data_IF_758279313115
#
_entry.id   IF_758279313115
#
_cell.length_a   1.000
_cell.length_b   1.000
_cell.length_c   1.000
_cell.angle_alpha   90.00
_cell.angle_beta   90.00
_cell.angle_gamma   90.00
#
_symmetry.space_group_name_H-M   'P 1'
#
loop_
_entity.id
_entity.type
_entity.pdbx_description
1 polymer ?
#
# COMPACT_ATOMS: atom_id res chain seq x y z
N UNK A 1 15.35 -10.20 -3.46
CA UNK A 1 16.84 -10.54 -4.58
C UNK A 1 16.71 -9.34 -4.98
N UNK A 2 18.18 -8.73 -5.10
CA UNK A 2 18.31 -7.71 -6.44
C UNK A 2 18.98 -8.09 -7.63
N UNK A 3 18.23 -7.46 -8.40
CA UNK A 3 19.21 -7.89 -9.58
C UNK A 3 19.78 -6.67 -10.32
N UNK A 4 20.76 -6.70 -11.20
CA UNK A 4 21.24 -5.63 -11.95
C UNK A 4 21.48 -5.33 -13.87
N UNK A 5 21.16 -4.90 -14.40
CA UNK A 5 21.33 -4.87 -16.14
C UNK A 5 22.66 -4.73 -16.24
N UNK A 6 23.41 -4.66 -15.60
CA UNK A 6 25.30 -4.72 -15.83
C UNK A 6 25.98 -4.55 -14.51
N UNK A 7 26.96 -4.90 -14.87
CA UNK A 7 28.23 -4.59 -14.01
C UNK A 7 28.37 -3.20 -13.68
N UNK A 8 28.10 -2.46 -14.62
CA UNK A 8 28.77 -1.08 -14.27
C UNK A 8 27.18 -0.23 -13.60
N UNK A 9 26.27 -1.34 -13.57
CA UNK A 9 25.14 -0.21 -12.76
C UNK A 9 25.26 -1.22 -11.01
N UNK A 10 25.62 -2.36 -11.28
CA UNK A 10 26.23 -2.87 -9.64
C UNK A 10 27.28 -2.37 -9.21
N UNK A 11 27.89 -2.05 -9.62
CA UNK A 11 28.73 -1.16 -8.91
C UNK A 11 28.93 0.24 -7.80
N UNK A 12 27.85 0.68 -8.51
CA UNK A 12 27.10 1.63 -7.29
C UNK A 12 26.83 1.41 -6.21
N UNK A 13 26.60 -0.29 -6.05
CA UNK A 13 26.01 -0.46 -4.76
C UNK A 13 27.33 -0.77 -3.45
N UNK A 14 28.37 -0.62 -4.09
CA UNK A 14 29.19 -1.03 -3.54
C UNK A 14 29.87 -0.05 -2.48
N UNK A 15 29.97 -0.18 -1.61
CA UNK A 15 30.74 0.56 -0.20
C UNK A 15 32.34 0.17 0.16
N UNK A 16 33.06 1.13 -0.54
CA UNK A 16 34.44 0.55 -0.78
C UNK A 16 35.29 2.28 0.80
N UNK A 17 35.75 0.83 1.61
CA UNK A 17 36.49 1.82 2.80
C UNK A 17 37.97 2.09 2.82
N UNK A 18 38.99 3.13 2.39
CA UNK A 18 40.14 2.74 2.08
C UNK A 18 40.94 2.98 3.35
N UNK A 19 40.54 4.10 3.96
CA UNK A 19 41.17 4.52 5.40
C UNK A 19 40.83 3.90 6.84
N UNK A 20 39.74 2.60 7.34
CA UNK A 20 39.87 1.80 8.29
C UNK A 20 40.74 1.66 8.97
N UNK A 21 41.20 1.35 9.61
CA UNK A 21 42.15 0.65 10.76
C UNK A 21 42.51 -0.38 10.59
N UNK A 22 41.37 -1.21 9.75
CA UNK A 22 41.20 -2.56 10.23
C UNK A 22 41.79 -3.01 8.85
N UNK A 23 41.92 -2.20 7.69
CA UNK A 23 42.40 -2.32 6.40
C UNK A 23 42.14 -2.23 5.40
N UNK A 24 42.01 -2.08 3.78
CA UNK A 24 40.93 -2.53 2.78
C UNK A 24 39.70 -3.06 3.27
N UNK A 25 38.72 -2.47 3.21
CA UNK A 25 37.53 -2.89 3.42
C UNK A 25 36.60 -2.86 1.83
N UNK A 26 35.70 -3.52 1.20
CA UNK A 26 34.79 -3.48 0.69
C UNK A 26 33.83 -4.26 0.72
N UNK A 27 32.32 -3.88 0.38
CA UNK A 27 31.49 -5.04 1.04
C UNK A 27 30.42 -4.42 -0.38
N UNK A 28 29.51 -5.14 -0.78
CA UNK A 28 28.53 -5.14 -1.37
C UNK A 28 27.01 -4.14 -0.90
N UNK A 29 27.55 -3.95 0.34
CA UNK A 29 26.24 -3.20 1.70
C UNK A 29 25.31 -3.73 1.50
N UNK A 30 25.25 -5.31 1.65
CA UNK A 30 23.98 -6.63 1.69
C UNK A 30 24.55 -7.61 2.95
N UNK A 31 24.16 -7.58 3.47
CA UNK A 31 24.45 -8.87 4.76
C UNK A 31 24.72 -10.15 4.06
N UNK A 32 25.80 -10.49 4.27
CA UNK A 32 26.57 -11.73 3.94
C UNK A 32 25.78 -13.02 4.44
N UNK A 33 25.80 -12.96 5.56
CA UNK A 33 25.00 -14.80 5.74
C UNK A 33 23.53 -14.39 5.68
N UNK A 34 23.03 -15.56 4.79
CA UNK A 34 21.37 -15.76 4.80
C UNK A 34 21.38 -17.18 5.62
N UNK A 35 20.19 -17.33 6.20
CA UNK A 35 19.09 -18.77 6.51
C UNK A 35 19.24 -19.28 5.21
N UNK A 36 19.67 -20.59 5.45
CA UNK A 36 19.67 -21.67 4.45
C UNK A 36 18.10 -22.29 4.40
N UNK A 37 17.31 -22.12 5.48
CA UNK A 37 16.11 -22.33 5.38
C UNK A 37 15.29 -21.17 4.34
N UNK A 38 15.61 -19.94 4.35
CA UNK A 38 14.72 -19.20 4.06
C UNK A 38 15.49 -19.52 2.38
N UNK A 39 16.35 -19.81 1.74
CA UNK A 39 16.66 -20.06 0.75
C UNK A 39 16.20 -21.07 0.18
N UNK A 40 15.95 -22.59 0.76
CA UNK A 40 14.88 -23.46 0.30
C UNK A 40 13.77 -22.87 0.30
N UNK A 41 13.22 -22.70 1.14
CA UNK A 41 11.99 -22.26 1.08
C UNK A 41 11.90 -21.57 -0.30
N UNK A 42 12.08 -20.03 -0.67
CA UNK A 42 11.99 -19.77 -1.23
C UNK A 42 12.34 -20.69 -3.26
N UNK A 43 13.54 -21.53 -3.01
CA UNK A 43 13.74 -22.59 -4.13
C UNK A 43 12.20 -23.06 -4.56
N UNK A 44 11.89 -23.90 -3.04
CA UNK A 44 11.15 -24.76 -3.18
C UNK A 44 9.64 -24.07 -3.63
N UNK A 45 9.17 -22.84 -3.38
CA UNK A 45 8.54 -21.95 -3.76
C UNK A 45 8.13 -21.92 -5.51
N UNK A 46 9.61 -21.79 -6.26
CA UNK A 46 9.50 -21.13 -7.35
C UNK A 46 10.07 -22.87 -8.28
N UNK A 47 10.22 -23.61 -7.55
CA UNK A 47 10.13 -25.09 -8.50
C UNK A 47 8.80 -25.06 -8.26
N UNK A 48 7.88 -25.10 -6.78
CA UNK A 48 6.56 -25.70 -7.11
C UNK A 48 5.78 -25.08 -8.36
N UNK A 49 5.89 -23.31 -7.87
CA UNK A 49 5.01 -22.77 -9.15
C UNK A 49 5.17 -22.64 -10.38
N UNK A 50 6.34 -22.31 -10.68
CA UNK A 50 6.86 -23.16 -12.19
C UNK A 50 6.63 -21.74 -12.71
N UNK A 51 7.06 -22.00 -13.77
CA UNK A 51 7.28 -20.51 -15.04
C UNK A 51 6.00 -20.59 -15.54
N UNK A 52 5.22 -21.25 -15.89
CA UNK A 52 3.64 -21.07 -16.02
C UNK A 52 2.76 -20.99 -15.20
N UNK A 53 2.97 -21.24 -13.64
CA UNK A 53 2.29 -20.78 -12.70
C UNK A 53 2.21 -19.66 -12.23
N UNK A 54 3.72 -18.91 -12.30
CA UNK A 54 3.69 -17.35 -12.43
C UNK A 54 3.07 -16.75 -13.03
N UNK A 55 3.12 -17.02 -14.02
CA UNK A 55 2.48 -15.89 -15.58
C UNK A 55 1.00 -16.34 -15.49
N UNK A 56 0.66 -17.35 -15.34
CA UNK A 56 -0.63 -17.16 -15.04
C UNK A 56 -1.43 -15.98 -13.56
N UNK A 57 -0.78 -16.24 -12.44
CA UNK A 57 -0.83 -15.39 -11.52
C UNK A 57 -0.87 -14.18 -12.05
N UNK A 58 0.42 -14.02 -12.32
CA UNK A 58 0.60 -12.41 -12.88
C UNK A 58 -0.64 -11.92 -13.80
N UNK A 59 -1.07 -13.05 -14.85
CA UNK A 59 -2.08 -12.50 -15.34
C UNK A 59 -3.37 -12.16 -15.11
N UNK A 60 -4.09 -13.30 -13.94
CA UNK A 60 -5.07 -13.11 -13.36
C UNK A 60 -4.91 -11.75 -12.38
N UNK A 61 -3.82 -11.36 -11.91
CA UNK A 61 -3.80 -10.31 -10.89
C UNK A 61 -4.07 -9.32 -11.66
N UNK A 62 -3.59 -8.58 -12.99
CA UNK A 62 -3.76 -7.65 -13.99
C UNK A 62 -4.60 -7.56 -14.19
N UNK A 63 -5.35 -8.69 -14.88
CA UNK A 63 -6.73 -8.65 -15.10
C UNK A 63 -8.15 -8.60 -13.91
N UNK A 64 -7.43 -8.79 -12.74
CA UNK A 64 -8.64 -8.45 -11.72
C UNK A 64 -8.42 -6.80 -11.11
N UNK A 65 -7.11 -6.38 -10.99
CA UNK A 65 -6.33 -5.08 -11.09
C UNK A 65 -7.34 -3.89 -12.11
N UNK A 66 -7.34 -4.53 -13.60
CA UNK A 66 -8.05 -3.76 -14.59
C UNK A 66 -9.40 -3.73 -14.59
N UNK A 67 -10.18 -4.90 -14.18
CA UNK A 67 -11.85 -4.70 -13.58
C UNK A 67 -11.40 -3.97 -11.99
N UNK A 68 -11.13 -4.06 -11.15
CA UNK A 68 -10.94 -2.88 -9.99
C UNK A 68 -11.03 -1.75 -10.51
N UNK A 69 -10.12 -1.20 -11.14
CA UNK A 69 -9.76 0.30 -12.33
C UNK A 69 -11.34 0.64 -12.67
N UNK A 70 -11.96 -0.44 -13.61
CA UNK A 70 -13.23 0.17 -14.33
C UNK A 70 -14.02 0.01 -13.50
N UNK A 71 -14.12 -0.80 -12.22
CA UNK A 71 -15.10 -0.44 -11.39
C UNK A 71 -15.31 0.62 -10.36
N UNK A 72 -13.99 1.34 -9.67
CA UNK A 72 -13.54 2.53 -9.25
C UNK A 72 -14.21 3.48 -10.01
N UNK A 73 -14.12 3.77 -11.56
CA UNK A 73 -14.07 4.85 -12.32
C UNK A 73 -15.65 4.38 -12.73
N UNK A 74 -16.29 3.69 -12.36
CA UNK A 74 -17.70 3.72 -12.79
C UNK A 74 -18.73 4.16 -11.88
N UNK A 75 -17.81 4.57 -10.40
CA UNK A 75 -18.58 4.96 -9.04
C UNK A 75 -18.41 6.09 -9.61
N UNK A 76 -19.32 7.27 -9.31
CA UNK A 76 -19.58 8.41 -9.63
C UNK A 76 -18.92 8.67 -8.13
N UNK A 77 -18.17 10.04 -8.52
CA UNK A 77 -17.32 11.62 -7.33
C UNK A 77 -15.94 10.35 -7.06
N UNK A 78 -15.86 8.64 -7.57
CA UNK A 78 -14.06 8.39 -7.02
C UNK A 78 -13.29 8.40 -9.05
N UNK A 79 -12.12 8.67 -8.72
CA UNK A 79 -11.17 8.49 -10.06
C UNK A 79 -9.94 7.75 -9.40
N UNK A 80 -9.78 7.50 -10.14
CA UNK A 80 -8.32 6.08 -10.46
C UNK A 80 -6.74 7.12 -11.01
N UNK A 81 -6.27 6.56 -10.37
CA UNK A 81 -5.14 7.40 -9.90
C UNK A 81 -3.46 6.64 -10.74
N UNK A 82 -2.41 7.53 -11.51
CA UNK A 82 -1.55 6.80 -11.91
C UNK A 82 -1.77 5.84 -13.42
N UNK A 83 -1.02 5.09 -13.52
CA UNK A 83 -1.04 4.10 -14.73
C UNK A 83 -1.67 3.05 -14.86
N UNK A 84 -2.12 2.37 -15.86
CA UNK A 84 -3.02 1.34 -15.78
C UNK A 84 -1.95 -0.15 -15.73
N UNK A 85 -0.63 -0.13 -15.76
CA UNK A 85 0.04 -1.34 -15.78
C UNK A 85 0.45 -2.02 -14.35
N UNK A 86 -0.19 -1.86 -13.41
CA UNK A 86 -0.12 -2.39 -11.68
C UNK A 86 -0.67 -3.13 -11.30
N UNK A 87 -0.25 -3.78 -10.20
CA UNK A 87 -1.25 -4.51 -9.72
C UNK A 87 -2.06 -3.42 -8.51
N UNK A 88 -1.55 -2.24 -8.25
CA UNK A 88 -1.75 -1.51 -7.22
C UNK A 88 -3.03 -0.84 -8.09
N UNK A 89 -4.18 -0.42 -7.41
CA UNK A 89 -5.11 0.19 -7.85
C UNK A 89 -4.78 1.35 -7.24
N UNK A 90 -5.04 2.58 -7.55
CA UNK A 90 -4.86 3.65 -6.51
C UNK A 90 -6.33 4.82 -6.68
N UNK A 91 -6.73 5.50 -5.92
CA UNK A 91 -8.52 6.44 -6.22
C UNK A 91 -8.05 7.31 -5.24
N UNK A 92 -9.14 8.50 -5.83
CA UNK A 92 -9.16 9.68 -5.27
C UNK A 92 -10.61 9.95 -5.01
N UNK A 93 -11.03 10.82 -4.42
CA UNK A 93 -12.58 11.56 -4.62
C UNK A 93 -12.11 12.31 -5.38
N UNK A 94 -13.32 13.11 -6.55
CA UNK A 94 -13.50 13.82 -7.12
C UNK A 94 -14.83 14.94 -6.30
N UNK A 95 -15.37 13.70 -5.39
CA UNK A 95 -16.71 14.48 -4.63
C UNK A 95 -16.24 15.16 -3.45
N UNK A 96 -16.71 16.28 -2.98
CA UNK A 96 -16.47 17.46 -2.14
C UNK A 96 -17.29 16.59 -0.75
N UNK A 97 -18.26 15.95 -1.18
CA UNK A 97 -18.83 15.12 -0.03
C UNK A 97 -18.86 13.74 0.40
N UNK A 98 -17.44 13.01 -0.17
CA UNK A 98 -16.51 11.62 -0.56
C UNK A 98 -15.28 12.11 0.34
N UNK A 99 -15.36 12.28 1.54
CA UNK A 99 -14.12 12.00 2.30
C UNK A 99 -13.64 11.00 1.80
N UNK A 100 -12.17 10.77 1.57
CA UNK A 100 -11.81 9.34 1.43
C UNK A 100 -11.46 8.63 2.65
N UNK A 101 -10.91 9.33 3.37
CA UNK A 101 -10.27 8.99 4.96
C UNK A 101 -11.93 8.25 6.21
N UNK A 102 -13.25 9.35 5.20
CA UNK A 102 -14.38 9.01 6.21
C UNK A 102 -14.69 7.38 5.26
N UNK A 103 -14.48 7.20 4.09
CA UNK A 103 -14.80 6.39 2.98
C UNK A 103 -14.03 4.89 3.74
N UNK A 104 -12.64 5.28 3.87
CA UNK A 104 -11.76 4.35 4.31
C UNK A 104 -12.34 4.04 5.95
N UNK A 105 -12.71 4.24 6.53
CA UNK A 105 -13.39 4.10 8.25
C UNK A 105 -14.58 2.91 7.80
N UNK A 106 -15.50 3.64 6.74
CA UNK A 106 -16.81 2.66 6.15
C UNK A 106 -16.29 1.48 5.65
N UNK A 107 -15.67 1.29 4.51
CA UNK A 107 -14.90 0.42 4.38
C UNK A 107 -14.29 -1.02 5.80
N UNK A 108 -13.93 -0.10 6.51
CA UNK A 108 -13.12 -0.99 7.46
C UNK A 108 -14.25 -1.44 8.20
N UNK A 109 -15.47 -0.83 8.90
CA UNK A 109 -16.85 -0.90 9.70
C UNK A 109 -17.16 -2.31 8.82
N UNK A 110 -16.89 -2.59 7.24
CA UNK A 110 -17.42 -3.17 6.72
C UNK A 110 -16.74 -4.46 6.70
N UNK A 111 -15.18 -4.80 7.15
CA UNK A 111 -14.52 -5.81 6.98
C UNK A 111 -13.51 -5.76 5.84
N UNK A 112 -13.28 -4.33 4.97
CA UNK A 112 -12.36 -4.27 3.96
C UNK A 112 -11.02 -3.23 4.74
N UNK A 113 -9.69 -3.93 4.19
CA UNK A 113 -8.82 -2.81 4.55
C UNK A 113 -8.15 -2.62 3.46
N UNK A 114 -8.12 -1.47 3.54
CA UNK A 114 -7.44 -0.33 2.21
C UNK A 114 -6.30 -0.10 2.40
N UNK A 115 -5.49 0.65 1.94
CA UNK A 115 -4.39 1.72 2.27
C UNK A 115 -4.58 2.74 2.00
N UNK A 116 -4.29 3.65 2.70
CA UNK A 116 -4.45 5.49 3.14
C UNK A 116 -3.50 6.16 2.51
N UNK A 117 -3.59 7.04 1.59
CA UNK A 117 -2.59 7.65 1.12
C UNK A 117 -2.91 9.02 1.42
N UNK A 118 -1.68 10.20 1.66
CA UNK A 118 -1.95 11.50 2.48
C UNK A 118 -1.68 12.81 1.42
N UNK A 119 -0.95 12.50 0.29
CA UNK A 119 -0.20 13.59 -0.16
C UNK A 119 -0.31 13.20 -1.76
N UNK A 120 -1.63 13.37 -2.60
CA UNK A 120 -2.36 13.64 -2.41
C UNK A 120 -3.55 12.81 -1.77
N UNK A 121 -4.37 13.22 -0.68
CA UNK A 121 -5.76 11.98 0.23
C UNK A 121 -6.10 11.03 -1.49
N UNK A 122 -5.52 9.82 -0.65
CA UNK A 122 -6.06 8.88 -1.77
C UNK A 122 -6.61 7.53 -1.03
N UNK A 123 -6.85 6.14 -1.78
CA UNK A 123 -6.95 4.97 -1.31
C UNK A 123 -6.12 4.39 -2.00
N UNK A 124 -5.97 3.13 -1.98
CA UNK A 124 -4.85 2.03 -2.79
C UNK A 124 -5.13 0.69 -2.41
N UNK A 125 -5.36 -0.12 -3.32
CA UNK A 125 -5.91 -2.00 -2.81
C UNK A 125 -4.95 -2.70 -3.71
N UNK A 126 -4.03 -3.54 -2.88
CA UNK A 126 -3.14 -4.29 -3.66
C UNK A 126 -3.85 -5.26 -4.18
N UNK A 127 -4.03 -5.49 -5.85
CA UNK A 127 -4.67 -6.97 -6.12
C UNK A 127 -3.17 -7.97 -6.39
N UNK A 128 -3.92 -9.24 -5.19
CA UNK A 128 -3.21 -10.31 -5.22
C UNK A 128 -3.09 -11.69 -5.40
N UNK A 129 -2.42 -12.56 -6.14
CA UNK A 129 -3.42 -13.59 -6.51
C UNK A 129 -4.17 -14.68 -4.71
N UNK A 130 -4.06 -14.26 -3.58
CA UNK A 130 -4.48 -14.21 -2.71
C UNK A 130 -5.94 -13.40 -2.44
N UNK A 131 -6.37 -12.48 -2.93
CA UNK A 131 -7.38 -11.84 -2.83
C UNK A 131 -8.04 -11.08 -4.20
N UNK A 132 -7.75 -11.21 -5.24
CA UNK A 132 -8.42 -11.18 -6.59
C UNK A 132 -9.66 -12.26 -7.30
N UNK A 133 -9.73 -13.06 -6.52
CA UNK A 133 -11.06 -13.23 -6.81
C UNK A 133 -12.18 -12.45 -5.86
N UNK A 134 -11.87 -11.71 -4.61
CA UNK A 134 -12.77 -10.88 -4.32
C UNK A 134 -12.73 -9.63 -4.33
N UNK A 135 -12.66 -9.17 -5.91
CA UNK A 135 -12.18 -7.75 -6.47
C UNK A 135 -14.00 -7.41 -6.73
N UNK A 136 -14.70 -8.05 -7.10
CA UNK A 136 -15.83 -7.85 -7.82
C UNK A 136 -16.85 -7.54 -6.90
N UNK A 137 -16.50 -8.47 -5.21
CA UNK A 137 -17.43 -7.97 -3.86
C UNK A 137 -16.63 -6.83 -3.76
N UNK A 138 -15.10 -6.61 -3.32
CA UNK A 138 -14.77 -5.30 -3.05
C UNK A 138 -15.34 -4.13 -3.76
N UNK A 139 -15.63 -4.61 -4.90
CA UNK A 139 -16.47 -3.14 -6.15
C UNK A 139 -17.50 -2.99 -5.75
N UNK A 140 -18.02 -3.86 -5.28
CA UNK A 140 -19.78 -3.50 -4.73
C UNK A 140 -19.67 -2.75 -3.54
N UNK A 141 -18.79 -2.97 -2.77
CA UNK A 141 -18.78 -2.83 -1.24
C UNK A 141 -18.32 -1.96 -1.41
N UNK A 142 -17.19 -0.94 -2.35
CA UNK A 142 -16.74 0.33 -2.65
C UNK A 142 -18.03 0.94 -2.96
N UNK A 143 -18.70 0.69 -4.18
CA UNK A 143 -19.55 1.44 -4.33
C UNK A 143 -20.84 1.95 -3.26
N UNK A 144 -21.25 0.98 -2.40
CA UNK A 144 -21.70 0.67 -1.15
C UNK A 144 -21.40 1.79 -0.21
N UNK A 145 -19.99 1.90 0.27
CA UNK A 145 -19.61 2.76 1.05
C UNK A 145 -19.35 4.04 0.64
N UNK A 146 -18.98 4.52 -0.76
CA UNK A 146 -19.09 5.52 -1.41
C UNK A 146 -20.64 6.52 -1.26
N UNK A 147 -21.62 5.67 -1.37
CA UNK A 147 -22.91 6.45 -1.19
C UNK A 147 -23.50 6.13 0.37
N UNK A 148 -22.89 5.82 1.62
CA UNK A 148 -22.73 5.42 2.93
C UNK A 148 -22.12 6.82 3.15
N UNK A 149 -20.69 7.30 2.77
CA UNK A 149 -20.00 8.46 3.03
C UNK A 149 -20.47 9.93 2.83
N UNK A 150 -21.20 9.32 1.22
CA UNK A 150 -22.07 11.07 0.40
C UNK A 150 -22.77 11.28 1.96
N UNK A 151 -23.70 9.89 2.37
CA UNK A 151 -24.83 10.44 2.97
C UNK A 151 -24.75 11.18 4.55
N UNK A 152 -23.51 10.21 5.01
CA UNK A 152 -22.85 10.69 6.26
C UNK A 152 -22.37 12.48 6.30
N UNK A 153 -22.07 12.82 5.29
CA UNK A 153 -21.62 14.21 5.21
C UNK A 153 -22.86 14.86 4.60
N UNK A 154 -23.74 14.58 3.68
CA UNK A 154 -24.76 15.11 4.14
C UNK A 154 -25.71 15.42 5.52
N UNK A 155 -25.66 14.88 6.41
CA UNK A 155 -26.11 14.42 7.39
C UNK A 155 -25.37 15.18 8.60
N UNK A 156 -24.00 15.96 7.64
CA UNK A 156 -23.45 16.86 9.03
C UNK A 156 -22.52 15.69 9.74
N UNK A 157 -22.35 14.72 9.61
CA UNK A 157 -21.29 13.84 10.03
C UNK A 157 -20.12 13.97 9.24
N UNK A 158 -18.61 13.77 10.36
CA UNK A 158 -17.67 14.20 9.77
C UNK A 158 -16.54 12.80 9.80
N UNK A 159 -17.33 11.62 10.12
CA UNK A 159 -16.72 10.19 10.39
C UNK A 159 -17.50 9.04 10.93
N UNK A 160 -17.04 7.81 11.70
CA UNK A 160 -17.65 7.17 11.53
C UNK A 160 -16.97 7.23 12.85
N UNK A 161 -17.76 6.59 14.19
CA UNK A 161 -17.57 6.82 15.60
C UNK A 161 -16.50 5.42 15.42
N UNK A 162 -15.00 5.34 16.47
CA UNK A 162 -14.00 5.06 16.11
C UNK A 162 -13.17 5.19 14.78
N UNK A 163 -13.82 5.62 14.40
CA UNK A 163 -12.92 5.73 13.14
C UNK A 163 -11.33 6.59 12.99
N UNK A 164 -10.83 6.78 12.03
CA UNK A 164 -9.15 6.94 11.98
C UNK A 164 -9.70 8.07 11.19
N UNK A 165 -10.41 8.32 9.93
CA UNK A 165 -10.16 10.14 9.36
C UNK A 165 -9.97 10.85 9.70
N UNK A 166 -9.98 11.44 11.28
CA UNK A 166 -10.07 12.53 12.08
C UNK A 166 -9.01 12.49 12.33
N UNK A 167 -7.88 12.01 12.40
CA UNK A 167 -6.03 11.70 12.24
C UNK A 167 -5.74 12.39 11.11
N UNK A 168 -5.98 11.87 10.21
CA UNK A 168 -5.60 12.16 8.51
C UNK A 168 -5.72 13.20 8.53
N UNK A 169 -7.35 13.99 8.43
CA UNK A 169 -7.60 15.33 8.52
C UNK A 169 -6.70 16.19 9.03
N UNK A 170 -6.37 15.55 10.81
CA UNK A 170 -5.28 16.84 11.50
C UNK A 170 -3.98 16.99 10.91
N UNK A 171 -3.41 15.58 10.20
CA UNK A 171 -2.14 15.54 10.24
C UNK A 171 -1.65 16.66 8.43
N UNK A 172 -3.29 16.70 7.58
CA UNK A 172 -3.16 17.09 6.26
C UNK A 172 -3.76 18.45 6.85
N UNK A 173 -3.86 19.19 7.56
CA UNK A 173 -4.31 20.58 8.11
C UNK A 173 -3.03 21.59 9.06
N UNK A 174 -2.18 20.43 9.16
CA UNK A 174 -1.02 21.18 10.26
C UNK A 174 -0.02 21.47 9.32
N UNK A 175 0.49 22.93 10.03
CA UNK A 175 1.90 23.43 9.13
C UNK A 175 3.35 22.76 9.63
N UNK A 176 3.31 22.66 10.68
CA UNK A 176 4.63 22.15 11.38
C UNK A 176 4.25 20.69 11.10
N UNK A 177 5.62 20.11 10.28
CA UNK A 177 5.42 19.00 9.92
C UNK A 177 6.16 18.28 11.36
N UNK A 178 7.02 18.60 12.15
CA UNK A 178 7.97 18.00 13.40
C UNK A 178 6.98 17.74 14.14
N UNK A 179 5.76 18.55 14.55
CA UNK A 179 5.02 18.67 15.79
C UNK A 179 4.39 16.57 15.50
N UNK A 180 4.08 16.67 14.08
CA UNK A 180 3.37 15.27 13.73
C UNK A 180 4.19 14.28 13.62
N UNK A 181 5.60 14.73 13.32
CA UNK A 181 6.19 13.49 13.84
C UNK A 181 6.43 13.22 15.40
N UNK A 182 7.03 14.09 15.98
CA UNK A 182 6.66 13.76 17.55
C UNK A 182 5.64 13.02 18.10
N UNK A 183 4.09 13.46 17.90
CA UNK A 183 3.03 12.70 18.02
C UNK A 183 2.93 10.95 16.99
N UNK A 184 3.62 10.85 16.32
CA UNK A 184 3.80 9.60 15.84
C UNK A 184 4.89 8.62 17.05
N UNK A 185 6.20 9.61 16.81
CA UNK A 185 7.38 8.72 18.04
C UNK A 185 6.39 8.37 19.52
N UNK A 186 5.33 9.33 20.17
CA UNK A 186 4.83 8.79 21.37
C UNK A 186 3.82 8.06 21.06
N UNK A 187 2.94 8.04 19.75
CA UNK A 187 1.83 6.73 19.71
C UNK A 187 2.74 5.50 19.46
N UNK A 188 3.78 5.19 18.37
CA UNK A 188 4.79 4.19 18.69
C UNK A 188 5.21 3.53 19.84
N UNK A 189 5.96 4.74 20.71
CA UNK A 189 5.91 3.97 22.07
C UNK A 189 4.97 3.51 23.20
N UNK A 190 3.69 4.21 22.81
CA UNK A 190 2.60 3.29 23.59
C UNK A 190 2.34 2.02 23.03
N UNK A 191 2.24 2.15 22.05
CA UNK A 191 1.89 0.64 21.12
C UNK A 191 3.18 -0.25 21.67
N UNK A 192 4.16 0.09 22.04
CA UNK A 192 5.02 -0.85 21.96
C UNK A 192 5.48 -1.22 23.47
N UNK A 193 5.04 -0.14 24.22
CA UNK A 193 4.28 -0.82 25.99
C UNK A 193 3.59 -1.38 26.54
N UNK A 194 2.75 -1.89 25.09
CA UNK A 194 1.22 -2.58 25.02
C UNK A 194 1.25 -4.16 24.43
N UNK A 195 2.48 -3.89 24.10
CA UNK A 195 2.89 -5.33 23.33
C UNK A 195 3.87 -6.37 24.22
#
# INVERSE_FOLDING_TARGET
MVLYASPALRQYQYTAVMDWSGGLYISPSQAGSRSGGLIAQTWAAMVHVGREGYVERARDVLVGAAALRDAVDAIDGLETMGTDVTMVVAWRSTDKEVDVYVLNDVMTKNGWHLSVLHAPPALHYCVTPANVRGVAELAKALAAATAETRALSRGGEKGVAGGKAPIYGLAGGLPDRGLIGDILKDVQDLMLKNA
#
